data_IF_544631801683
#
_entry.id   IF_544631801683
#
_cell.length_a   1.000
_cell.length_b   1.000
_cell.length_c   1.000
_cell.angle_alpha   90.00
_cell.angle_beta   90.00
_cell.angle_gamma   90.00
#
_symmetry.space_group_name_H-M   'P 1'
#
loop_
_entity.id
_entity.type
_entity.pdbx_description
1 polymer ?
#
# COMPACT_ATOMS: atom_id res chain seq x y z
N UNK A 1 -2.14 -23.43 2.78
CA UNK A 1 -2.41 -22.23 2.80
C UNK A 1 -1.26 -21.46 4.02
N UNK A 2 -0.38 -20.50 3.86
CA UNK A 2 0.26 -19.59 4.18
C UNK A 2 -0.55 -18.52 4.89
N UNK A 3 -1.18 -18.19 6.27
CA UNK A 3 -1.29 -17.21 6.90
C UNK A 3 -0.67 -16.46 7.45
N UNK A 4 -0.91 -14.90 7.34
CA UNK A 4 -0.62 -13.67 8.02
C UNK A 4 -1.50 -12.91 8.61
N UNK A 5 -1.19 -12.82 10.14
CA UNK A 5 -2.54 -11.99 10.82
C UNK A 5 -2.10 -10.35 10.52
N UNK A 6 -2.86 -9.86 10.26
CA UNK A 6 -2.75 -8.42 9.89
C UNK A 6 -3.02 -7.28 11.40
N UNK A 7 -3.02 -6.49 11.56
CA UNK A 7 -3.60 -5.52 13.15
C UNK A 7 -4.32 -4.72 12.27
N UNK A 8 -5.41 -4.31 13.29
CA UNK A 8 -6.17 -2.83 12.90
C UNK A 8 -5.62 -1.67 13.83
N UNK A 9 -5.18 -0.52 13.61
CA UNK A 9 -4.36 0.77 14.31
C UNK A 9 -5.89 1.64 14.28
N UNK A 10 -5.66 2.23 15.49
CA UNK A 10 -6.84 3.47 15.80
C UNK A 10 -6.18 4.85 14.53
N UNK A 11 -7.11 5.19 13.66
CA UNK A 11 -7.28 6.07 12.96
C UNK A 11 -7.79 7.59 13.10
N UNK A 12 -8.18 7.59 14.87
CA UNK A 12 -8.02 8.63 15.14
C UNK A 12 -9.91 8.79 15.24
N UNK A 13 -10.14 10.55 15.17
CA UNK A 13 -11.25 10.72 14.95
C UNK A 13 -11.76 11.94 14.07
N UNK A 14 -12.57 11.90 12.95
CA UNK A 14 -13.39 12.84 12.42
C UNK A 14 -13.65 14.56 12.78
N UNK A 15 -13.51 15.53 11.95
CA UNK A 15 -13.98 16.51 12.20
C UNK A 15 -14.78 17.43 13.46
N UNK A 16 -15.12 16.05 13.20
CA UNK A 16 -16.86 16.30 14.72
C UNK A 16 -16.84 15.36 15.46
N UNK A 17 -15.76 14.93 15.79
CA UNK A 17 -15.11 14.01 17.16
C UNK A 17 -16.08 12.44 16.94
N UNK A 18 -16.34 12.41 15.74
CA UNK A 18 -16.64 10.57 15.83
C UNK A 18 -15.43 9.88 15.64
N UNK A 19 -15.38 8.66 16.09
CA UNK A 19 -14.16 7.40 16.20
C UNK A 19 -14.16 7.24 15.19
N UNK A 20 -13.20 7.08 13.95
CA UNK A 20 -13.04 6.52 12.59
C UNK A 20 -12.96 5.04 12.91
N UNK A 21 -13.40 4.42 11.84
CA UNK A 21 -12.83 2.53 11.63
C UNK A 21 -11.26 2.85 11.88
N UNK A 22 -11.02 1.27 12.50
CA UNK A 22 -9.57 1.21 12.55
C UNK A 22 -9.00 0.99 11.18
N UNK A 23 -8.14 1.03 10.77
CA UNK A 23 -7.53 0.48 9.54
C UNK A 23 -6.20 -1.12 9.81
N UNK A 24 -6.65 -1.30 8.76
CA UNK A 24 -5.94 -2.58 8.60
C UNK A 24 -4.56 -2.40 8.18
N UNK A 25 -3.43 -2.60 8.84
CA UNK A 25 -2.01 -2.72 8.77
C UNK A 25 -1.43 -3.98 8.38
N UNK A 26 -0.33 -4.48 7.92
CA UNK A 26 0.59 -4.93 7.75
C UNK A 26 2.32 -4.74 7.92
N UNK A 27 3.03 -5.41 8.09
CA UNK A 27 4.77 -4.93 7.84
C UNK A 27 4.86 -5.29 6.84
N UNK A 28 5.42 -4.39 6.54
CA UNK A 28 6.17 -4.55 4.75
C UNK A 28 7.32 -4.47 4.40
N UNK A 29 8.47 -4.95 4.17
CA UNK A 29 9.44 -5.46 3.67
C UNK A 29 9.58 -5.04 2.11
N UNK A 30 10.62 -3.97 1.68
CA UNK A 30 10.73 -3.76 0.42
C UNK A 30 12.27 -4.29 0.29
N UNK A 31 12.75 -4.60 -0.91
CA UNK A 31 14.21 -4.88 -1.05
C UNK A 31 14.48 -4.24 -2.42
N UNK A 32 15.70 -3.99 -2.65
CA UNK A 32 16.21 -3.40 -3.75
C UNK A 32 17.47 -4.61 -4.80
N UNK A 33 16.86 -4.83 -5.76
CA UNK A 33 17.41 -5.74 -6.47
C UNK A 33 19.33 -5.44 -6.96
N UNK A 34 19.36 -4.30 -7.44
CA UNK A 34 20.50 -3.56 -7.70
C UNK A 34 21.37 -3.38 -6.78
N UNK A 35 21.06 -3.32 -5.86
CA UNK A 35 21.91 -2.87 -4.16
C UNK A 35 21.16 -3.29 -2.94
N UNK A 36 22.23 -3.58 -1.95
CA UNK A 36 21.59 -4.45 -0.75
C UNK A 36 21.09 -3.37 0.07
N UNK A 37 20.05 -2.91 -0.52
CA UNK A 37 19.33 -1.79 0.64
C UNK A 37 17.65 -2.30 0.28
N UNK A 38 16.94 -1.94 1.64
CA UNK A 38 15.90 -2.44 1.77
C UNK A 38 15.12 -1.13 2.94
N UNK A 39 13.58 -1.07 2.62
CA UNK A 39 12.92 -0.74 3.59
C UNK A 39 11.85 -1.88 4.70
N UNK A 40 11.66 -1.18 5.54
CA UNK A 40 10.84 -1.84 6.19
C UNK A 40 9.76 -0.95 7.42
N UNK A 41 8.38 -1.17 6.61
CA UNK A 41 7.60 -0.55 8.30
C UNK A 41 5.91 -1.16 7.64
N UNK A 42 5.30 -0.11 8.73
CA UNK A 42 3.52 -0.49 8.36
C UNK A 42 3.23 0.05 7.09
N UNK A 43 2.05 -0.96 6.20
CA UNK A 43 1.75 -0.17 5.12
C UNK A 43 -0.07 -0.52 5.67
N UNK A 44 -0.83 0.05 5.19
CA UNK A 44 -2.20 0.08 5.41
C UNK A 44 -2.19 -0.38 4.25
N UNK A 45 -3.13 -1.60 4.52
CA UNK A 45 -4.08 -2.22 3.19
C UNK A 45 -4.85 -1.62 2.72
N UNK A 46 -5.40 -0.53 1.27
CA UNK A 46 -6.28 -0.26 0.82
C UNK A 46 -6.81 -0.42 -0.31
N UNK A 47 -8.17 -1.06 0.20
CA UNK A 47 -8.97 -1.41 -1.13
C UNK A 47 -9.72 -0.36 -2.29
N UNK A 48 -9.57 0.76 -1.84
CA UNK A 48 -9.53 1.96 -2.55
C UNK A 48 -8.72 2.18 -3.90
N UNK A 49 -6.97 1.69 -3.35
CA UNK A 49 -5.98 2.09 -4.26
C UNK A 49 -5.90 0.77 -5.18
N UNK A 50 -5.95 1.19 -6.29
CA UNK A 50 -6.09 0.21 -7.43
C UNK A 50 -4.66 -0.04 -7.75
N UNK A 51 -3.30 0.24 -7.62
CA UNK A 51 -1.94 0.17 -7.61
C UNK A 51 -1.37 -0.96 -6.93
N UNK A 52 -0.38 -1.58 -6.62
CA UNK A 52 0.30 -2.09 -6.03
C UNK A 52 0.85 -1.59 -4.43
N UNK A 53 2.00 -0.96 -4.51
CA UNK A 53 2.32 0.19 -3.77
C UNK A 53 2.33 1.49 -3.92
N UNK A 54 1.62 2.10 -2.97
CA UNK A 54 1.51 3.34 -2.82
C UNK A 54 2.82 4.24 -1.77
N UNK A 55 3.89 4.85 -2.06
CA UNK A 55 5.00 5.28 -1.21
C UNK A 55 4.18 6.08 -0.43
N UNK A 56 5.21 6.23 0.94
CA UNK A 56 5.44 6.99 1.56
C UNK A 56 6.56 8.11 1.73
N UNK A 57 6.57 9.08 2.46
CA UNK A 57 7.91 10.24 1.59
C UNK A 57 9.51 9.00 2.75
N UNK A 58 9.11 8.39 3.48
CA UNK A 58 10.02 7.42 4.00
C UNK A 58 10.71 6.20 3.00
N UNK A 59 9.49 5.97 2.15
CA UNK A 59 10.27 4.51 1.46
C UNK A 59 10.43 5.33 -0.12
N UNK A 60 9.95 6.53 -0.49
CA UNK A 60 11.00 7.18 -1.58
C UNK A 60 12.40 7.67 -1.90
N UNK A 61 12.90 7.34 -0.75
CA UNK A 61 14.26 7.23 -0.40
C UNK A 61 14.95 5.97 -0.51
N UNK A 62 14.36 4.88 -0.17
CA UNK A 62 14.94 3.59 -0.68
C UNK A 62 14.96 3.68 -2.76
N UNK A 63 14.04 4.39 -3.36
CA UNK A 63 13.88 4.49 -4.82
C UNK A 63 15.32 5.21 -5.25
N UNK A 64 15.82 6.51 -4.21
CA UNK A 64 16.89 7.31 -5.04
C UNK A 64 18.02 6.44 -5.68
N UNK A 65 18.15 6.78 -6.77
CA UNK A 65 18.80 6.65 -8.09
C UNK A 65 18.75 5.53 -8.52
N UNK A 66 17.66 4.77 -8.13
CA UNK A 66 16.78 3.80 -9.24
C UNK A 66 16.32 4.66 -10.76
N UNK A 67 16.20 3.98 -11.87
CA UNK A 67 15.53 4.51 -13.03
C UNK A 67 14.21 4.25 -12.77
N UNK A 68 13.39 4.51 -13.03
CA UNK A 68 11.76 4.02 -13.18
C UNK A 68 11.94 3.40 -14.59
N UNK A 69 10.60 2.26 -13.99
CA UNK A 69 10.78 0.94 -15.57
C UNK A 69 10.01 2.02 -16.33
N UNK A 70 8.79 2.77 -15.96
CA UNK A 70 8.11 3.84 -16.64
C UNK A 70 7.39 4.59 -16.04
N UNK A 71 6.77 5.25 -16.73
CA UNK A 71 5.29 6.53 -16.03
C UNK A 71 4.57 6.17 -16.41
N UNK A 72 3.26 6.24 -15.65
CA UNK A 72 2.09 5.58 -15.21
C UNK A 72 1.06 6.98 -14.66
N UNK A 73 -0.23 7.05 -14.77
CA UNK A 73 -1.37 7.92 -14.10
C UNK A 73 -1.70 6.87 -13.34
N UNK A 74 -2.68 7.83 -12.28
CA UNK A 74 -3.18 7.17 -11.14
C UNK A 74 -4.48 8.22 -11.42
N UNK A 75 -5.57 7.70 -11.32
CA UNK A 75 -7.05 8.48 -10.89
C UNK A 75 -7.21 8.62 -9.95
N UNK A 76 -7.36 9.91 -9.08
CA UNK A 76 -7.89 10.29 -7.83
C UNK A 76 -9.16 11.25 -8.46
N UNK A 77 -9.68 10.77 -7.25
CA UNK A 77 -11.25 11.05 -6.95
C UNK A 77 -11.01 13.26 -7.11
N UNK A 78 -10.70 13.35 -6.71
CA UNK A 78 -10.27 15.04 -6.23
C UNK A 78 -9.62 15.87 -7.48
N UNK A 79 -8.04 14.77 -7.87
CA UNK A 79 -7.39 15.56 -8.59
C UNK A 79 -7.17 15.32 -10.04
N UNK A 80 -8.16 14.26 -10.72
CA UNK A 80 -8.43 14.06 -11.51
C UNK A 80 -6.96 12.74 -12.33
N UNK A 81 -5.75 13.29 -12.20
CA UNK A 81 -4.82 12.85 -12.84
C UNK A 81 -3.14 12.51 -11.91
N UNK A 82 -2.72 11.36 -11.23
CA UNK A 82 -1.39 11.51 -10.42
C UNK A 82 -0.41 11.23 -11.09
N UNK A 83 0.52 11.69 -11.89
CA UNK A 83 1.65 11.34 -12.70
C UNK A 83 2.19 10.49 -11.87
N UNK A 84 3.14 9.34 -11.67
CA UNK A 84 3.82 8.35 -11.36
C UNK A 84 5.24 7.66 -11.96
N UNK A 85 6.27 7.99 -11.33
CA UNK A 85 7.05 6.60 -11.93
C UNK A 85 7.34 5.59 -10.96
N UNK A 86 6.57 4.93 -11.84
CA UNK A 86 7.11 3.05 -11.34
C UNK A 86 8.33 2.49 -11.41
N UNK A 87 8.51 2.10 -10.41
CA UNK A 87 8.97 1.21 -9.89
C UNK A 87 9.38 -0.48 -9.20
N UNK A 88 9.97 -1.00 -9.80
CA UNK A 88 9.97 -2.41 -9.63
C UNK A 88 10.70 -3.07 -8.64
N UNK A 89 10.27 -3.57 -7.35
CA UNK A 89 11.04 -3.79 -5.76
C UNK A 89 10.33 -5.44 -5.68
N UNK A 90 11.42 -6.24 -4.96
CA UNK A 90 11.07 -7.64 -3.92
C UNK A 90 10.12 -6.96 -3.16
N UNK A 91 9.17 -7.60 -2.57
CA UNK A 91 8.24 -7.16 -1.38
C UNK A 91 7.82 -8.53 -0.51
N UNK A 92 7.74 -8.00 0.42
CA UNK A 92 7.40 -9.58 1.93
C UNK A 92 6.97 -8.54 2.81
N UNK A 93 5.92 -9.94 3.35
CA UNK A 93 5.21 -9.49 4.24
C UNK A 93 5.56 -10.50 5.80
N UNK A 94 5.45 -9.53 6.90
CA UNK A 94 6.04 -9.96 7.64
C UNK A 94 4.92 -10.37 8.97
N UNK A 95 5.30 -11.88 9.55
CA UNK A 95 4.63 -11.85 10.90
C UNK A 95 5.29 -12.48 12.00
N UNK A 96 5.86 -11.51 12.86
CA UNK A 96 6.95 -12.07 13.91
C UNK A 96 8.46 -12.32 12.85
N UNK A 97 8.36 -13.61 13.12
CA UNK A 97 9.78 -14.26 12.54
C UNK A 97 9.64 -14.54 10.77
N UNK A 98 7.72 -14.84 10.64
CA UNK A 98 7.67 -14.88 9.45
C UNK A 98 7.98 -14.15 8.22
N UNK A 99 8.27 -14.78 7.37
CA UNK A 99 8.64 -13.88 5.83
C UNK A 99 7.66 -14.38 4.59
N UNK A 100 6.39 -13.59 4.24
CA UNK A 100 5.79 -14.29 3.06
C UNK A 100 6.39 -13.45 1.71
N UNK A 101 6.64 -13.50 0.83
CA UNK A 101 7.10 -13.32 -0.72
C UNK A 101 6.01 -13.17 -1.47
N UNK A 102 5.49 -11.80 -1.51
CA UNK A 102 4.56 -11.21 -2.62
C UNK A 102 5.64 -11.16 -4.05
N UNK A 103 6.77 -11.60 -4.13
CA UNK A 103 7.50 -11.92 -5.48
C UNK A 103 7.50 -10.19 -5.70
N UNK A 104 8.08 -9.35 -7.00
CA UNK A 104 7.89 -8.58 -7.43
C UNK A 104 6.85 -7.44 -8.26
N UNK A 105 6.99 -6.35 -6.94
CA UNK A 105 5.87 -5.25 -6.99
C UNK A 105 6.09 -4.23 -7.39
N UNK A 106 5.04 -3.21 -7.73
CA UNK A 106 5.09 -1.91 -8.75
C UNK A 106 5.13 -0.59 -7.30
N UNK A 107 5.90 -0.13 -7.12
CA UNK A 107 5.88 1.39 -6.34
C UNK A 107 5.70 2.38 -7.36
N UNK A 108 4.75 3.04 -7.06
CA UNK A 108 3.61 4.34 -8.08
C UNK A 108 4.17 5.72 -7.29
N UNK A 109 5.63 5.90 -7.58
CA UNK A 109 6.38 7.18 -6.85
C UNK A 109 5.36 8.73 -7.44
N UNK A 110 4.41 9.05 -6.90
CA UNK A 110 4.16 10.29 -7.51
C UNK A 110 5.24 11.33 -7.49
N UNK A 111 5.20 12.06 -8.57
CA UNK A 111 5.98 12.59 -9.72
C UNK A 111 5.95 14.61 -8.59
N UNK A 112 4.56 14.65 -8.30
CA UNK A 112 4.62 15.92 -7.59
C UNK A 112 4.34 15.43 -5.86
N UNK A 113 5.44 16.48 -5.53
CA UNK A 113 5.43 16.24 -3.76
C UNK A 113 4.08 16.45 -3.17
N UNK A 114 3.67 17.21 -3.54
CA UNK A 114 1.80 17.47 -2.85
C UNK A 114 0.56 16.05 -3.27
N UNK A 115 1.70 15.23 -3.82
CA UNK A 115 0.49 13.85 -3.64
C UNK A 115 1.35 12.85 -3.11
N UNK A 116 2.45 13.02 -2.28
CA UNK A 116 3.16 12.07 -1.57
C UNK A 116 2.44 11.80 -0.38
N UNK A 117 2.33 10.28 0.23
CA UNK A 117 1.27 10.07 1.21
C UNK A 117 2.43 10.28 2.33
N UNK A 118 1.51 10.26 4.11
CA UNK A 118 1.98 9.74 4.77
C UNK A 118 2.88 8.71 5.26
N UNK A 119 1.56 7.65 5.34
CA UNK A 119 1.50 6.57 5.05
C UNK A 119 1.84 5.21 3.45
N UNK A 120 2.53 4.43 3.89
CA UNK A 120 2.46 3.30 2.46
C UNK A 120 1.41 2.66 2.51
N UNK A 121 0.57 2.21 1.48
CA UNK A 121 -0.39 1.82 1.11
C UNK A 121 0.20 0.92 -0.03
N UNK A 122 -1.04 -0.41 0.44
CA UNK A 122 -0.83 -1.79 -0.76
C UNK A 122 -2.20 -1.87 -0.79
N UNK A 123 -2.16 -1.94 -2.24
CA UNK A 123 -3.73 -2.05 -3.40
C UNK A 123 -3.89 -3.56 -4.13
N UNK A 124 -5.29 -2.94 -4.29
CA UNK A 124 -6.19 -4.19 -4.85
C UNK A 124 -4.82 -5.32 -6.06
N UNK A 125 -4.41 -4.40 -6.76
CA UNK A 125 -3.01 -5.11 -7.55
C UNK A 125 -2.69 -6.46 -6.73
N UNK A 126 -1.67 -6.25 -5.80
CA UNK A 126 -1.53 -7.15 -4.22
C UNK A 126 -2.22 -7.97 -3.67
N UNK A 127 -3.36 -7.22 -3.19
CA UNK A 127 -4.21 -8.39 -2.94
C UNK A 127 -5.19 -9.53 -3.61
N UNK A 128 -5.21 -9.15 -5.17
CA UNK A 128 -5.74 -9.78 -6.29
C UNK A 128 -4.77 -10.38 -6.12
N UNK A 129 -3.85 -10.60 -6.81
CA UNK A 129 -2.40 -11.64 -7.60
C UNK A 129 -2.31 -12.54 -6.25
N UNK A 130 -2.15 -12.20 -4.79
CA UNK A 130 -1.85 -13.09 -3.96
C UNK A 130 -2.99 -13.79 -2.92
N UNK A 131 -4.21 -13.32 -3.14
CA UNK A 131 -5.84 -13.48 -2.83
C UNK A 131 -5.88 -13.08 -1.40
N UNK A 132 -5.41 -12.14 -1.17
CA UNK A 132 -5.34 -11.70 0.21
C UNK A 132 -6.99 -11.31 0.54
N UNK A 133 -7.27 -11.99 1.66
CA UNK A 133 -8.76 -11.37 1.69
C UNK A 133 -9.23 -10.55 3.11
N UNK A 134 -9.53 -9.55 3.05
CA UNK A 134 -9.68 -8.93 4.49
C UNK A 134 -11.08 -9.50 4.86
N UNK A 135 -11.38 -9.80 5.97
CA UNK A 135 -12.47 -10.51 6.47
C UNK A 135 -12.91 -9.64 7.43
N UNK A 136 -13.97 -8.73 7.06
CA UNK A 136 -14.55 -7.87 7.27
C UNK A 136 -16.37 -8.51 7.79
N UNK A 137 -16.94 -7.94 9.04
CA UNK A 137 -18.47 -8.43 9.01
C UNK A 137 -18.91 -8.45 7.58
N UNK A 138 -19.62 -9.18 7.17
CA UNK A 138 -20.48 -9.64 6.28
C UNK A 138 -21.88 -8.66 6.06
N UNK A 139 -22.35 -7.49 5.49
CA UNK A 139 -23.40 -6.61 5.70
C UNK A 139 -24.28 -6.96 4.14
N UNK A 140 -25.38 -7.12 4.41
CA UNK A 140 -26.12 -7.27 3.48
C UNK A 140 -26.57 -5.24 2.48
N UNK A 141 -26.08 -4.99 1.59
CA UNK A 141 -26.56 -4.13 0.99
C UNK A 141 -27.97 -3.92 0.18
N UNK A 142 -29.08 -3.63 0.80
CA UNK A 142 -30.67 -3.39 0.69
C UNK A 142 -30.42 -2.26 0.19
N UNK A 143 -30.78 -1.92 -1.12
CA UNK A 143 -30.80 -0.64 -1.95
C UNK A 143 -32.38 -0.42 -1.93
N UNK A 144 -33.11 0.33 -1.32
CA UNK A 144 -34.75 0.56 -1.56
C UNK A 144 -34.75 2.00 -2.45
N UNK A 145 -35.18 1.60 -3.79
CA UNK A 145 -35.41 2.62 -4.92
C UNK A 145 -36.78 3.43 -4.44
#
# INVERSE_FOLDING_TARGET
MKSISYNYIDDGYSSTGRKLPNVPVVTLLLRRRDRRLQAKGLAIVDTGFDGSIYPSISLLRLLEGMKPKQVEYLFHPLYARIDCEVYELDAFLLDGSEQVSLGQVLVYAPTDPDYISDEVLIGREILNNHRILLNGPISNLNIEY
#
